data_IF_045692342019
#
_entry.id   IF_045692342019
#
_cell.length_a   1.000
_cell.length_b   1.000
_cell.length_c   1.000
_cell.angle_alpha   90.00
_cell.angle_beta   90.00
_cell.angle_gamma   90.00
#
_symmetry.space_group_name_H-M   'P 1'
#
loop_
_entity.id
_entity.type
_entity.pdbx_description
1 polymer ?
#
# COMPACT_ATOMS: atom_id res chain seq x y z
N UNK A 1 0.01 14.75 27.79
CA UNK A 1 0.75 13.34 26.92
C UNK A 1 0.23 13.47 25.68
N UNK A 2 1.44 12.95 24.96
CA UNK A 2 0.97 13.37 23.37
C UNK A 2 0.49 12.08 23.24
N UNK A 3 -0.84 11.76 22.65
CA UNK A 3 -1.61 10.79 22.00
C UNK A 3 -0.62 10.12 21.28
N UNK A 4 -0.82 8.52 21.81
CA UNK A 4 -0.13 7.54 20.76
C UNK A 4 -0.67 7.29 19.05
N UNK A 5 0.09 7.41 18.81
CA UNK A 5 0.30 7.23 16.91
C UNK A 5 -0.34 6.07 16.24
N UNK A 6 -1.28 6.16 15.70
CA UNK A 6 -2.03 5.12 14.79
C UNK A 6 -1.49 4.78 13.51
N UNK A 7 -1.46 3.42 13.25
CA UNK A 7 -1.12 3.36 11.81
C UNK A 7 -1.98 1.86 11.59
N UNK A 8 -2.27 2.01 10.28
CA UNK A 8 -3.14 0.59 9.62
C UNK A 8 -2.26 0.37 8.26
N UNK A 9 -2.14 -1.01 8.51
CA UNK A 9 -1.09 -1.76 7.13
C UNK A 9 -2.01 -2.61 6.63
N UNK A 10 -2.96 -2.94 5.32
CA UNK A 10 -3.18 -3.69 4.78
C UNK A 10 -2.64 -4.82 3.86
N UNK A 11 -2.15 -5.73 3.91
CA UNK A 11 -1.63 -6.74 3.27
C UNK A 11 0.11 -6.95 3.92
N UNK A 12 -0.14 -7.35 5.30
CA UNK A 12 1.02 -6.92 6.30
C UNK A 12 1.57 -8.68 7.17
N UNK A 13 1.12 -9.67 6.29
CA UNK A 13 1.43 -10.65 6.81
C UNK A 13 2.85 -11.02 6.53
N UNK A 14 3.62 -11.04 5.46
CA UNK A 14 4.81 -11.12 5.16
C UNK A 14 5.79 -10.18 4.50
N UNK A 15 6.75 -9.67 4.20
CA UNK A 15 7.94 -8.96 3.15
C UNK A 15 7.66 -7.64 3.51
N UNK A 16 7.61 -6.82 2.86
CA UNK A 16 7.49 -5.37 3.28
C UNK A 16 6.45 -4.88 4.06
N UNK A 17 5.12 -5.66 4.52
CA UNK A 17 4.40 -5.26 5.05
C UNK A 17 4.58 -5.69 6.68
N UNK A 18 4.83 -6.57 6.82
CA UNK A 18 5.56 -7.03 8.12
C UNK A 18 6.37 -6.25 8.57
N UNK A 19 7.46 -6.05 8.09
CA UNK A 19 8.92 -4.81 8.28
C UNK A 19 7.98 -3.63 8.70
N UNK A 20 7.12 -2.94 7.76
CA UNK A 20 6.45 -1.46 7.96
C UNK A 20 5.94 -1.76 9.70
N UNK A 21 5.06 -2.73 9.87
CA UNK A 21 4.52 -3.05 11.23
C UNK A 21 5.57 -3.20 12.20
N UNK A 22 6.71 -4.04 12.27
CA UNK A 22 7.77 -4.13 13.23
C UNK A 22 8.19 -2.86 13.29
N UNK A 23 8.44 -2.12 12.25
CA UNK A 23 9.43 -0.86 12.74
C UNK A 23 8.47 0.32 13.06
N UNK A 24 7.05 0.34 12.88
CA UNK A 24 6.20 1.32 13.43
C UNK A 24 5.85 0.64 15.40
N UNK A 25 6.15 -0.59 15.17
CA UNK A 25 5.77 -0.90 16.50
C UNK A 25 7.04 -0.68 17.75
N UNK A 26 8.51 -1.20 16.81
CA UNK A 26 8.99 -0.25 17.58
C UNK A 26 9.40 0.78 17.69
N UNK A 27 8.57 1.79 17.28
CA UNK A 27 8.21 3.08 17.19
C UNK A 27 7.44 3.73 18.61
N UNK A 28 7.13 2.91 18.73
CA UNK A 28 6.16 2.75 19.99
C UNK A 28 4.42 2.99 19.38
N UNK A 29 3.83 2.76 18.03
CA UNK A 29 2.51 3.10 17.58
C UNK A 29 1.87 1.68 17.69
N UNK A 30 0.47 2.36 18.36
CA UNK A 30 -0.58 1.31 17.74
C UNK A 30 -0.91 0.70 16.67
N UNK A 31 -0.93 -0.33 16.25
CA UNK A 31 -0.81 -0.80 14.48
C UNK A 31 -1.76 -1.66 14.81
N UNK A 32 -2.78 -1.49 13.70
CA UNK A 32 -3.83 -2.30 13.06
C UNK A 32 -3.23 -3.00 11.82
N UNK A 33 -2.90 -4.29 11.84
CA UNK A 33 -2.40 -5.06 10.40
C UNK A 33 -3.50 -5.92 10.14
N UNK A 34 -3.86 -6.34 8.87
CA UNK A 34 -4.18 -7.54 8.04
C UNK A 34 -3.39 -8.54 7.28
N UNK A 35 -4.01 -9.81 7.09
CA UNK A 35 -3.41 -10.75 6.85
C UNK A 35 -4.46 -11.30 5.86
N UNK A 36 -3.93 -11.92 4.68
CA UNK A 36 -5.23 -12.94 4.02
C UNK A 36 -5.59 -14.20 4.37
N UNK A 37 -4.79 -15.23 4.24
CA UNK A 37 -5.15 -16.68 4.87
C UNK A 37 -4.32 -17.36 5.73
N UNK A 38 -3.11 -17.01 6.02
CA UNK A 38 -1.91 -17.25 7.05
C UNK A 38 -1.90 -16.63 8.25
N UNK A 39 -2.13 -16.90 9.42
CA UNK A 39 -2.27 -16.56 10.61
C UNK A 39 -0.93 -16.31 11.31
N UNK A 40 -0.63 -14.92 11.38
CA UNK A 40 0.93 -14.42 11.38
C UNK A 40 1.50 -14.64 13.14
N UNK A 41 2.42 -15.31 13.36
CA UNK A 41 2.94 -15.69 14.29
C UNK A 41 3.54 -14.82 15.08
N UNK A 42 3.98 -13.40 14.79
CA UNK A 42 4.56 -12.20 15.07
C UNK A 42 3.39 -11.74 15.85
N UNK A 43 3.55 -11.60 17.16
CA UNK A 43 2.69 -11.06 18.26
C UNK A 43 3.83 -9.63 18.97
N UNK A 44 2.63 -8.83 19.61
CA UNK A 44 2.60 -7.50 20.25
C UNK A 44 1.73 -6.63 20.96
N UNK A 45 1.84 -6.31 21.77
CA UNK A 45 0.75 -5.86 22.67
C UNK A 45 -0.24 -4.97 22.33
N UNK A 46 0.69 -4.17 21.41
CA UNK A 46 0.35 -2.94 20.38
C UNK A 46 -0.31 -3.42 18.92
N UNK A 47 -0.43 -4.72 18.97
CA UNK A 47 -0.82 -5.12 17.32
C UNK A 47 -2.04 -5.73 17.30
N UNK A 48 -2.77 -5.50 16.35
CA UNK A 48 -4.01 -5.95 16.36
C UNK A 48 -4.10 -6.30 14.75
N UNK A 49 -4.28 -7.85 14.59
CA UNK A 49 -4.20 -8.59 13.36
C UNK A 49 -5.53 -8.50 12.75
N UNK A 50 -6.23 -8.51 11.80
CA UNK A 50 -7.36 -8.44 11.56
C UNK A 50 -7.25 -9.75 9.79
N UNK A 51 -8.56 -10.33 9.77
CA UNK A 51 -8.39 -10.75 8.43
C UNK A 51 -9.32 -10.25 7.37
N UNK A 52 -8.46 -10.03 5.97
CA UNK A 52 -9.12 -9.76 5.12
C UNK A 52 -8.37 -9.85 3.90
N UNK A 53 -8.97 -10.42 2.41
CA UNK A 53 -9.23 -10.78 1.01
C UNK A 53 -9.36 -9.02 0.56
N UNK A 54 -8.56 -8.25 0.40
CA UNK A 54 -9.08 -6.96 -0.29
C UNK A 54 -9.56 -7.14 -1.44
N UNK A 55 -9.81 -8.31 -2.08
CA UNK A 55 -10.62 -8.19 -2.99
C UNK A 55 -11.90 -8.72 -3.14
N UNK A 56 -12.29 -9.21 -2.23
CA UNK A 56 -13.53 -9.52 -1.76
C UNK A 56 -14.38 -8.23 -0.74
N UNK A 57 -15.20 -7.66 -0.96
CA UNK A 57 -16.34 -6.71 -1.09
C UNK A 57 -16.52 -6.77 -0.04
N UNK A 58 -17.30 -8.08 0.67
CA UNK A 58 -18.07 -8.37 2.08
C UNK A 58 -17.16 -7.86 3.49
N UNK A 59 -15.89 -8.12 3.05
CA UNK A 59 -14.77 -8.24 3.45
C UNK A 59 -14.27 -7.03 4.04
N UNK A 60 -13.87 -6.23 3.18
CA UNK A 60 -13.66 -4.91 2.88
C UNK A 60 -14.38 -3.78 3.95
N UNK A 61 -16.07 -4.14 3.58
CA UNK A 61 -17.16 -3.69 3.86
C UNK A 61 -17.01 -3.98 5.33
N UNK A 62 -16.55 -5.23 5.95
CA UNK A 62 -16.61 -5.68 7.46
C UNK A 62 -15.34 -5.18 8.46
N UNK A 63 -14.14 -5.05 7.66
CA UNK A 63 -13.36 -4.56 7.76
C UNK A 63 -13.74 -2.63 8.47
N UNK A 64 -14.12 -2.33 7.30
CA UNK A 64 -14.38 -0.84 7.41
C UNK A 64 -15.24 -0.57 8.98
N UNK A 65 -16.38 -1.33 9.02
CA UNK A 65 -17.31 -1.62 10.19
C UNK A 65 -16.65 -1.85 11.36
N UNK A 66 -15.94 -2.94 11.80
CA UNK A 66 -15.05 -2.57 12.66
C UNK A 66 -14.82 -1.76 13.14
N UNK A 67 -13.42 -1.03 11.86
CA UNK A 67 -13.11 0.70 12.31
C UNK A 67 -13.51 1.89 12.79
N UNK A 68 -15.15 1.42 12.57
CA UNK A 68 -15.53 2.58 12.65
C UNK A 68 -15.63 3.51 13.90
N UNK A 69 -15.19 4.39 14.08
CA UNK A 69 -15.18 5.49 15.15
C UNK A 69 -13.11 5.36 15.44
N UNK A 70 -12.66 4.87 14.78
CA UNK A 70 -11.21 4.91 14.94
C UNK A 70 -10.47 6.04 13.84
N UNK A 71 -9.15 6.57 14.45
CA UNK A 71 -8.62 7.47 13.65
C UNK A 71 -7.09 6.93 13.72
N UNK A 72 -6.31 7.26 12.05
CA UNK A 72 -5.11 6.61 11.87
C UNK A 72 -4.41 7.95 11.36
N UNK A 73 -3.21 7.85 11.87
CA UNK A 73 -2.53 8.87 11.50
C UNK A 73 -1.84 8.75 10.32
N UNK A 74 -1.23 7.18 10.25
CA UNK A 74 -0.99 6.69 9.13
C UNK A 74 -1.53 5.60 8.24
N UNK A 75 -1.92 5.09 7.20
CA UNK A 75 -2.78 4.12 6.25
C UNK A 75 -1.86 3.40 5.31
N UNK A 76 -1.27 2.48 5.25
CA UNK A 76 -1.04 1.76 3.79
C UNK A 76 -1.20 0.42 3.46
N UNK A 77 -1.80 0.83 2.12
CA UNK A 77 -2.05 -0.55 1.24
C UNK A 77 -0.86 -0.99 1.04
N UNK A 78 -0.44 -2.25 0.90
CA UNK A 78 0.73 -3.11 0.53
C UNK A 78 0.03 -4.12 0.05
N UNK A 79 -0.88 -4.30 -0.12
CA UNK A 79 -1.60 -5.86 -0.63
C UNK A 79 -1.32 -5.38 -2.04
N UNK A 80 -1.18 -6.93 -2.91
CA UNK A 80 -0.28 -6.89 -4.11
C UNK A 80 0.26 -8.37 -4.53
N UNK A 81 -0.16 -8.30 -6.07
CA UNK A 81 0.42 -9.54 -6.52
C UNK A 81 1.33 -9.32 -8.03
N UNK A 82 1.98 -10.36 -8.35
CA UNK A 82 2.98 -9.98 -9.80
C UNK A 82 2.22 -10.34 -10.73
N UNK A 83 1.09 -11.41 -10.70
CA UNK A 83 0.86 -11.74 -11.39
C UNK A 83 1.54 -12.76 -12.87
N UNK A 84 1.28 -12.81 -14.13
CA UNK A 84 1.54 -13.32 -15.07
C UNK A 84 2.97 -13.42 -15.16
N UNK A 85 4.03 -13.96 -15.53
CA UNK A 85 5.11 -13.46 -15.57
C UNK A 85 5.49 -13.43 -17.30
N UNK A 86 4.53 -13.74 -18.00
CA UNK A 86 5.01 -13.90 -19.63
C UNK A 86 5.00 -12.13 -20.25
N UNK A 87 5.95 -11.85 -21.00
CA UNK A 87 6.48 -11.15 -21.84
C UNK A 87 5.32 -10.97 -23.29
N UNK A 88 4.88 -12.60 -23.84
CA UNK A 88 3.76 -12.42 -24.69
C UNK A 88 2.24 -12.33 -23.87
N UNK A 89 1.28 -11.10 -24.45
CA UNK A 89 0.45 -10.08 -24.28
C UNK A 89 -0.63 -11.81 -24.61
N UNK A 90 -0.86 -12.30 -25.24
CA UNK A 90 -1.59 -13.88 -25.77
C UNK A 90 -1.90 -14.43 -24.86
N UNK A 91 -0.19 -14.99 -24.41
CA UNK A 91 -0.59 -15.90 -23.32
C UNK A 91 -1.20 -16.03 -21.99
N UNK A 92 -1.79 -15.03 -21.62
CA UNK A 92 -2.19 -14.99 -20.23
C UNK A 92 -3.84 -14.92 -20.77
N UNK A 93 -3.94 -15.79 -19.76
CA UNK A 93 -5.71 -15.94 -19.73
C UNK A 93 -6.13 -14.98 -18.82
N UNK A 94 -7.55 -14.84 -19.46
CA UNK A 94 -8.99 -13.52 -18.81
C UNK A 94 -8.52 -13.33 -17.48
N UNK A 95 -8.56 -14.79 -16.82
CA UNK A 95 -9.06 -14.31 -15.01
C UNK A 95 -8.12 -14.53 -14.66
N UNK A 96 -6.71 -14.93 -15.03
CA UNK A 96 -5.53 -14.18 -14.09
C UNK A 96 -5.21 -12.49 -14.41
N UNK A 97 -5.51 -12.09 -15.28
CA UNK A 97 -5.70 -10.79 -16.02
C UNK A 97 -6.95 -10.05 -15.07
N UNK A 98 -7.83 -10.56 -14.94
CA UNK A 98 -9.31 -10.10 -13.97
C UNK A 98 -8.71 -10.38 -12.38
N UNK A 99 -7.81 -11.06 -12.02
CA UNK A 99 -7.25 -11.42 -10.72
C UNK A 99 -5.85 -10.24 -10.63
N UNK A 100 -5.28 -10.02 -11.57
CA UNK A 100 -4.05 -8.82 -10.93
C UNK A 100 -4.69 -7.86 -11.22
N UNK A 101 -5.64 -7.18 -12.09
CA UNK A 101 -6.44 -5.91 -12.02
C UNK A 101 -7.14 -5.75 -10.63
N UNK A 102 -8.02 -6.85 -10.60
CA UNK A 102 -9.08 -6.39 -9.02
C UNK A 102 -8.10 -6.36 -8.35
N UNK A 103 -6.81 -7.10 -7.83
CA UNK A 103 -5.69 -7.29 -6.70
C UNK A 103 -5.17 -6.67 -6.65
N UNK A 104 -4.41 -5.61 -7.51
CA UNK A 104 -3.53 -4.31 -7.78
C UNK A 104 -3.85 -3.29 -7.62
N UNK A 105 -5.09 -3.02 -8.41
CA UNK A 105 -5.87 -1.63 -8.68
C UNK A 105 -6.95 -1.10 -8.24
N UNK A 106 -7.91 -2.40 -8.32
CA UNK A 106 -9.59 -1.69 -8.07
C UNK A 106 -9.84 -2.04 -6.64
N UNK A 107 -9.35 -2.88 -6.17
CA UNK A 107 -9.62 -3.66 -4.88
C UNK A 107 -9.04 -2.63 -3.32
N UNK A 108 -7.59 -1.69 -4.30
CA UNK A 108 -6.79 -0.87 -3.20
C UNK A 108 -7.28 0.29 -3.28
N UNK A 109 -7.92 1.04 -4.36
CA UNK A 109 -8.51 2.15 -4.58
C UNK A 109 -9.66 1.95 -3.59
N UNK A 110 -10.44 1.00 -4.08
CA UNK A 110 -12.30 1.14 -3.17
C UNK A 110 -11.74 0.95 -1.71
N UNK A 111 -10.50 0.30 -1.24
CA UNK A 111 -10.09 0.28 0.00
C UNK A 111 -10.00 1.68 1.02
N UNK A 112 -9.06 2.34 -0.23
CA UNK A 112 -8.50 3.24 0.14
C UNK A 112 -9.50 4.61 0.20
N UNK A 113 -10.38 4.79 -0.41
CA UNK A 113 -11.86 5.35 -0.53
C UNK A 113 -12.61 5.01 0.76
N UNK A 114 -12.60 4.24 1.61
CA UNK A 114 -13.59 3.05 2.35
C UNK A 114 -12.86 3.92 3.79
N UNK A 115 -11.41 4.09 3.70
CA UNK A 115 -10.14 4.43 4.71
C UNK A 115 -10.32 6.13 5.19
N UNK A 116 -10.29 6.63 3.85
CA UNK A 116 -10.32 8.15 3.72
C UNK A 116 -11.08 8.99 5.62
N UNK A 117 -12.26 8.63 5.67
CA UNK A 117 -12.74 9.17 6.69
C UNK A 117 -11.85 9.02 8.20
N UNK A 118 -11.33 7.45 8.12
CA UNK A 118 -10.60 7.02 9.06
C UNK A 118 -9.22 7.60 9.12
N UNK A 119 -8.92 8.68 8.67
CA UNK A 119 -7.93 9.36 8.71
C UNK A 119 -7.83 10.23 9.35
N UNK A 120 -6.59 10.94 10.39
CA UNK A 120 -6.45 11.93 11.12
C UNK A 120 -6.74 13.33 10.15
N UNK A 121 -6.79 14.16 10.41
CA UNK A 121 -7.43 15.46 9.51
C UNK A 121 -6.39 16.40 9.60
N UNK A 122 -6.03 17.01 8.28
CA UNK A 122 -5.05 17.43 8.06
C UNK A 122 -3.45 16.71 8.01
N UNK A 123 -3.23 15.65 9.08
CA UNK A 123 -1.64 15.07 9.51
C UNK A 123 -1.69 13.31 8.72
N UNK A 124 -3.21 12.92 8.50
CA UNK A 124 -3.23 11.98 7.85
C UNK A 124 -2.51 11.65 6.43
N UNK A 125 -2.08 10.30 6.04
CA UNK A 125 -1.34 9.50 5.35
C UNK A 125 -1.81 8.60 4.71
N UNK A 126 -2.05 8.47 3.60
CA UNK A 126 -2.64 7.60 2.81
C UNK A 126 -1.30 6.69 1.51
N UNK A 127 -0.96 6.10 2.20
CA UNK A 127 0.26 5.20 1.25
C UNK A 127 -0.59 3.76 0.47
N UNK A 128 -0.33 4.23 -0.91
CA UNK A 128 -0.48 2.89 -1.73
C UNK A 128 0.57 2.36 -2.40
N UNK A 129 1.14 1.13 -1.92
CA UNK A 129 2.45 0.63 -2.58
C UNK A 129 2.03 -0.10 -4.09
N UNK A 130 2.52 1.55 -4.94
CA UNK A 130 2.83 1.35 -6.57
C UNK A 130 4.05 0.18 -6.76
N UNK A 131 4.42 0.69 -8.15
CA UNK A 131 5.92 0.24 -8.39
C UNK A 131 6.41 1.36 -9.43
N UNK A 132 7.29 1.45 -9.55
CA UNK A 132 7.96 2.61 -10.65
C UNK A 132 7.71 2.20 -12.47
N UNK A 133 7.29 0.66 -12.13
CA UNK A 133 6.75 0.01 -13.50
C UNK A 133 5.94 0.47 -13.73
N UNK A 134 4.81 1.19 -13.01
CA UNK A 134 3.40 2.15 -12.85
C UNK A 134 3.82 3.65 -13.60
N UNK A 135 4.98 4.02 -14.20
CA UNK A 135 5.01 4.78 -14.50
C UNK A 135 5.48 4.84 -16.16
N UNK A 136 4.79 5.40 -17.04
CA UNK A 136 5.18 4.93 -18.61
C UNK A 136 6.11 5.76 -18.79
N UNK A 137 6.79 6.95 -18.17
CA UNK A 137 8.30 7.60 -18.48
C UNK A 137 9.73 6.86 -17.98
N UNK A 138 9.37 6.26 -16.32
CA UNK A 138 9.99 5.32 -16.12
C UNK A 138 10.52 4.00 -16.72
N UNK A 139 9.47 3.77 -16.94
CA UNK A 139 8.92 2.35 -17.62
C UNK A 139 8.83 2.35 -19.15
N UNK A 140 9.63 3.09 -20.09
CA UNK A 140 10.07 3.15 -21.64
C UNK A 140 9.96 1.69 -22.22
N UNK A 141 10.36 0.84 -21.80
CA UNK A 141 10.98 -0.52 -21.95
C UNK A 141 9.33 -1.63 -22.01
N UNK A 142 8.80 -1.07 -21.28
CA UNK A 142 7.60 -1.46 -20.93
C UNK A 142 7.61 -3.39 -19.96
N UNK A 143 8.42 -3.17 -19.23
CA UNK A 143 8.69 -4.50 -18.16
C UNK A 143 8.01 -4.88 -17.67
N UNK A 144 7.57 -6.11 -17.56
CA UNK A 144 6.49 -6.83 -16.90
C UNK A 144 5.20 -6.42 -17.50
N UNK A 145 4.42 -6.56 -18.82
CA UNK A 145 3.48 -5.43 -19.54
C UNK A 145 2.48 -5.51 -18.43
N UNK A 146 1.93 -6.74 -17.99
CA UNK A 146 0.47 -6.73 -17.35
C UNK A 146 0.48 -5.99 -15.86
N UNK A 147 1.75 -6.76 -15.05
CA UNK A 147 1.86 -5.83 -13.88
C UNK A 147 1.84 -4.47 -14.02
N UNK A 148 2.95 -3.79 -15.19
CA UNK A 148 3.13 -2.53 -15.31
C UNK A 148 1.74 -1.65 -15.23
N UNK A 149 0.91 -2.32 -16.22
CA UNK A 149 -0.56 -1.86 -17.01
C UNK A 149 -1.60 -1.79 -15.11
N UNK A 150 -1.09 -2.65 -14.92
CA UNK A 150 -2.19 -2.69 -13.07
C UNK A 150 -1.23 -1.64 -12.63
N UNK A 151 -0.34 -1.22 -12.52
CA UNK A 151 0.34 -0.26 -11.57
C UNK A 151 -0.16 1.42 -11.85
N UNK A 152 -0.17 1.23 -13.18
CA UNK A 152 -0.72 2.20 -14.28
C UNK A 152 -1.98 2.94 -13.84
N UNK A 153 -3.04 1.92 -14.11
CA UNK A 153 -4.23 2.11 -13.59
C UNK A 153 -4.21 2.13 -11.87
N UNK A 154 -3.42 1.36 -10.74
CA UNK A 154 -3.62 2.03 -9.82
C UNK A 154 -3.42 3.52 -9.57
N UNK A 155 -2.20 4.46 -10.32
CA UNK A 155 -2.13 5.43 -9.82
C UNK A 155 -2.97 6.31 -10.29
N UNK A 156 -3.51 5.94 -11.51
CA UNK A 156 -4.55 7.04 -12.02
C UNK A 156 -5.85 6.86 -11.46
N UNK A 157 -6.14 5.48 -11.30
CA UNK A 157 -7.34 5.46 -10.31
C UNK A 157 -7.42 6.34 -8.93
N UNK A 158 -6.21 5.84 -7.99
CA UNK A 158 -5.57 6.60 -6.88
C UNK A 158 -6.08 8.20 -7.11
N UNK A 159 -5.53 9.02 -8.50
CA UNK A 159 -6.26 10.03 -8.48
C UNK A 159 -7.45 10.49 -8.15
N UNK A 160 -8.31 10.03 -8.60
CA UNK A 160 -10.30 9.74 -8.24
C UNK A 160 -10.51 10.38 -6.90
N UNK A 161 -9.64 10.09 -6.01
CA UNK A 161 -9.40 10.05 -4.08
C UNK A 161 -9.14 11.48 -3.88
N UNK A 162 -8.66 12.44 -4.82
CA UNK A 162 -7.53 13.51 -4.65
C UNK A 162 -8.97 14.48 -4.02
N UNK A 163 -10.25 14.68 -4.93
CA UNK A 163 -11.02 15.76 -4.67
C UNK A 163 -11.72 14.87 -2.89
N UNK A 164 -11.68 14.33 -2.28
CA UNK A 164 -12.08 13.80 -0.81
C UNK A 164 -11.41 14.29 0.05
N UNK A 165 -9.89 13.95 -0.52
CA UNK A 165 -8.85 14.50 0.62
C UNK A 165 -8.61 15.58 0.75
N UNK A 166 -8.51 16.48 -0.50
CA UNK A 166 -7.96 17.52 -0.40
C UNK A 166 -8.86 18.65 0.76
N UNK A 167 -10.52 17.98 0.68
CA UNK A 167 -11.35 18.83 1.94
C UNK A 167 -10.54 18.52 3.03
N UNK A 168 -10.15 17.77 3.44
CA UNK A 168 -9.76 17.17 4.59
C UNK A 168 -8.14 17.28 5.30
N UNK A 169 -7.62 17.94 3.74
CA UNK A 169 -5.88 18.17 3.98
C UNK A 169 -5.10 17.15 4.67
N UNK A 170 -5.60 15.88 3.87
CA UNK A 170 -4.88 14.83 4.09
C UNK A 170 -3.96 14.82 3.07
N UNK A 171 -2.93 13.29 2.85
CA UNK A 171 -2.09 13.31 2.20
C UNK A 171 -2.22 11.90 1.07
N UNK A 172 -1.94 11.87 0.02
CA UNK A 172 -2.14 10.32 -0.68
C UNK A 172 -0.40 10.21 -1.36
N UNK A 173 0.03 8.95 -1.04
CA UNK A 173 1.13 8.61 -1.56
C UNK A 173 1.05 7.60 -2.12
N UNK A 174 1.73 7.63 -3.54
CA UNK A 174 1.76 6.42 -4.77
C UNK A 174 3.06 6.21 -4.30
N UNK A 175 3.29 5.34 -3.28
CA UNK A 175 4.84 4.34 -2.92
C UNK A 175 5.70 3.26 -3.82
N UNK A 176 6.79 3.83 -4.79
CA UNK A 176 7.65 2.77 -5.08
C UNK A 176 8.55 2.14 -4.11
N UNK A 177 8.60 0.99 -3.48
CA UNK A 177 8.84 0.09 -1.90
C UNK A 177 10.72 -0.19 -2.29
N UNK A 178 10.71 -0.21 -3.90
CA UNK A 178 12.31 -0.55 -4.35
C UNK A 178 12.25 -1.93 -5.18
N UNK A 179 13.01 -2.47 -5.34
CA UNK A 179 13.10 -4.23 -5.99
C UNK A 179 13.34 -4.49 -4.83
N UNK A 180 12.62 -4.88 -3.99
CA UNK A 180 12.59 -5.89 -2.30
C UNK A 180 12.83 -7.15 -2.70
N UNK A 181 14.22 -8.00 -1.69
CA UNK A 181 13.77 -9.17 -1.33
C UNK A 181 12.57 -9.82 -0.73
N UNK A 182 11.93 -9.97 -1.26
CA UNK A 182 10.87 -11.34 -0.92
C UNK A 182 10.21 -12.41 -1.75
N UNK A 183 9.53 -13.20 -1.23
CA UNK A 183 8.41 -14.14 -2.72
C UNK A 183 8.68 -13.31 -4.09
N UNK A 184 7.99 -11.87 -3.73
CA UNK A 184 7.79 -11.58 -5.32
C UNK A 184 8.86 -10.73 -6.22
N UNK A 185 10.06 -10.41 -5.17
CA UNK A 185 11.19 -9.75 -5.74
C UNK A 185 12.07 -10.45 -6.44
N UNK A 186 12.04 -11.66 -5.41
CA UNK A 186 13.48 -12.67 -5.63
C UNK A 186 13.95 -12.29 -4.69
N UNK A 187 15.38 -13.30 -4.76
CA UNK A 187 16.85 -13.32 -3.86
C UNK A 187 17.68 -12.08 -4.50
N UNK A 188 17.40 -11.93 -5.65
CA UNK A 188 19.07 -10.78 -6.03
C UNK A 188 17.99 -9.53 -6.32
N UNK A 189 16.98 -9.41 -5.96
CA UNK A 189 16.67 -7.60 -5.32
C UNK A 189 17.48 -7.09 -4.82
N UNK A 190 17.19 -5.65 -5.22
CA UNK A 190 18.50 -4.78 -4.21
C UNK A 190 18.81 -4.32 -3.09
N UNK A 191 17.19 -4.89 -2.47
CA UNK A 191 17.37 -4.08 -0.77
C UNK A 191 16.43 -4.84 -0.03
N UNK A 192 16.44 -5.15 1.35
CA UNK A 192 15.87 -6.23 2.15
C UNK A 192 14.26 -5.09 2.19
N UNK A 193 13.69 -6.32 2.50
CA UNK A 193 12.32 -5.53 2.79
C UNK A 193 12.80 -4.38 4.26
N UNK A 194 13.49 -4.42 5.20
CA UNK A 194 13.62 -3.72 6.78
C UNK A 194 13.84 -2.08 5.97
N UNK A 195 14.84 -2.32 4.80
CA UNK A 195 15.25 -1.10 4.17
C UNK A 195 14.44 -0.12 3.57
N UNK A 196 13.60 -1.38 2.78
CA UNK A 196 12.03 -0.47 2.05
C UNK A 196 11.33 -0.11 2.84
N UNK A 197 11.18 -0.72 4.06
CA UNK A 197 10.03 -0.30 5.45
C UNK A 197 10.30 0.80 5.81
N UNK A 198 11.87 1.09 6.34
CA UNK A 198 12.32 2.16 7.01
C UNK A 198 12.30 3.14 6.18
N UNK A 199 12.26 3.26 4.37
CA UNK A 199 11.92 4.29 3.49
C UNK A 199 10.29 4.86 3.60
N UNK A 200 9.96 3.71 3.18
CA UNK A 200 8.26 3.86 3.37
C UNK A 200 7.80 4.68 4.47
N UNK A 201 7.96 4.27 5.55
CA UNK A 201 7.58 5.37 6.63
C UNK A 201 8.31 6.32 6.56
N UNK A 202 9.40 6.80 6.51
CA UNK A 202 10.12 7.93 6.17
C UNK A 202 9.45 8.53 5.60
N UNK A 203 8.88 8.08 4.14
CA UNK A 203 7.97 9.33 3.28
C UNK A 203 6.55 9.48 3.91
N UNK A 204 6.00 8.88 4.60
CA UNK A 204 4.90 9.01 5.33
C UNK A 204 4.92 10.00 6.10
N UNK A 205 6.61 9.75 6.59
CA UNK A 205 5.92 11.20 7.38
C UNK A 205 6.64 12.20 7.39
N UNK A 206 7.31 12.33 6.04
CA UNK A 206 7.87 13.45 5.51
C UNK A 206 6.85 14.15 5.20
N UNK A 207 5.81 13.43 4.33
CA UNK A 207 4.84 14.33 3.70
C UNK A 207 3.11 14.48 4.45
N UNK A 208 3.42 14.06 6.03
CA UNK A 208 2.51 14.48 6.66
C UNK A 208 2.08 15.98 6.62
N UNK A 209 1.01 16.34 6.26
CA UNK A 209 0.22 17.43 6.00
C UNK A 209 1.13 18.76 5.07
N UNK A 210 1.28 17.92 4.17
CA UNK A 210 1.30 18.44 3.29
C UNK A 210 0.40 18.48 1.97
N UNK A 211 -0.74 17.81 2.22
CA UNK A 211 -2.00 17.45 1.15
C UNK A 211 -1.63 16.94 -0.37
N UNK A 212 -2.38 16.91 -1.31
CA UNK A 212 -1.84 16.24 -2.41
C UNK A 212 -1.54 15.18 -2.81
N UNK A 213 -0.96 14.68 -3.96
CA UNK A 213 -0.86 13.35 -4.02
C UNK A 213 0.97 13.30 -4.53
N UNK A 214 1.44 12.64 -4.50
CA UNK A 214 2.77 12.24 -4.50
C UNK A 214 3.08 11.15 -4.86
N UNK A 215 3.84 10.54 -5.98
CA UNK A 215 4.36 9.55 -6.45
C UNK A 215 6.12 9.45 -6.04
N UNK A 216 6.55 8.86 -5.02
CA UNK A 216 7.63 8.85 -4.73
C UNK A 216 8.03 7.50 -4.46
N UNK A 217 9.60 7.13 -4.19
CA UNK A 217 10.02 5.91 -4.25
C UNK A 217 10.52 5.68 -2.64
N UNK A 218 10.94 4.66 -2.42
CA UNK A 218 11.59 4.72 -0.29
C UNK A 218 12.72 5.60 -0.77
N UNK A 219 13.15 6.05 -1.00
CA UNK A 219 14.96 6.86 -1.04
C UNK A 219 13.70 8.26 -0.76
N UNK A 220 12.44 8.92 -1.31
CA UNK A 220 12.40 9.80 -1.47
C UNK A 220 12.28 10.62 -2.54
N UNK A 221 12.90 9.82 -3.96
CA UNK A 221 13.33 10.55 -5.38
C UNK A 221 12.00 10.45 -5.39
N UNK A 222 10.99 11.63 -6.13
CA UNK A 222 9.78 11.89 -6.64
C UNK A 222 10.49 11.09 -7.96
N UNK A 223 8.65 10.00 -8.31
CA UNK A 223 8.95 9.89 -9.84
C UNK A 223 8.18 11.16 -10.84
N UNK A 224 8.18 10.44 -12.18
CA UNK A 224 7.64 10.80 -13.16
C UNK A 224 5.80 9.77 -12.85
N UNK A 225 5.15 10.54 -14.05
CA UNK A 225 3.66 9.47 -13.65
C UNK A 225 3.51 9.21 -15.09
#
# INVERSE_FOLDING_TARGET
MSQTKRALIIGASKGIGLAVVQLLLADGWDVTATYRSTTVSYQHEKLHWLPLDITIATQREQLLQQLKGEQFDRALINAGILGPDSMELIATSDDELIQLFMTNSVAPVRMAEGLLPLLTEKQGVLGITTSRLGSLTENAEALRPYYSASKVALNMLSRALLQQMDSRGTTLLSLHPGWVKTDMGGDDADITAVESAQGLVAQMNRFAGQGGHHYVDFSGKQLAW
#
